data_IF_300576605582
#
_entry.id   IF_300576605582
#
_cell.length_a   1.000
_cell.length_b   1.000
_cell.length_c   1.000
_cell.angle_alpha   90.00
_cell.angle_beta   90.00
_cell.angle_gamma   90.00
#
_symmetry.space_group_name_H-M   'P 1'
#
loop_
_entity.id
_entity.type
_entity.pdbx_description
1 polymer ?
#
# COMPACT_ATOMS: atom_id res chain seq x y z
N UNK A 1 5.29 22.62 34.38
CA UNK A 1 4.53 21.57 33.78
C UNK A 1 4.15 21.86 32.53
N UNK A 2 5.28 20.59 31.73
CA UNK A 2 4.87 21.08 29.94
C UNK A 2 3.04 20.28 30.25
N UNK A 3 2.41 21.82 29.03
CA UNK A 3 1.62 21.58 28.60
C UNK A 3 1.17 20.77 27.69
N UNK A 4 0.31 19.77 28.10
CA UNK A 4 0.13 18.18 27.50
C UNK A 4 -0.79 19.01 26.14
N UNK A 5 -0.35 18.55 25.21
CA UNK A 5 -1.43 19.06 24.02
C UNK A 5 -2.72 18.22 23.97
N UNK A 6 -3.89 18.85 23.30
CA UNK A 6 -5.11 18.18 23.73
C UNK A 6 -5.25 17.23 22.57
N UNK A 7 -5.86 15.79 23.06
CA UNK A 7 -6.21 14.73 22.07
C UNK A 7 -7.03 15.70 20.76
N UNK A 8 -6.37 14.92 19.55
CA UNK A 8 -7.26 15.25 18.41
C UNK A 8 -8.60 14.85 18.40
N UNK A 9 -9.34 15.24 17.89
CA UNK A 9 -10.96 14.83 17.78
C UNK A 9 -11.33 13.95 17.16
N UNK A 10 -10.36 13.22 16.18
CA UNK A 10 -10.29 11.98 15.71
C UNK A 10 -9.69 10.58 16.57
N UNK A 11 -9.58 11.48 17.71
CA UNK A 11 -7.96 10.35 18.46
C UNK A 11 -9.03 9.34 19.00
N UNK A 12 -8.96 7.73 18.86
CA UNK A 12 -9.47 6.75 19.13
C UNK A 12 -9.13 5.81 20.94
N UNK A 13 -7.51 5.91 19.83
CA UNK A 13 -6.65 5.77 20.96
C UNK A 13 -5.12 5.97 21.46
N UNK A 14 -5.12 6.51 22.77
CA UNK A 14 -4.00 7.42 23.17
C UNK A 14 -3.06 6.69 23.86
N UNK A 15 -1.93 6.53 23.72
CA UNK A 15 -0.74 5.75 24.39
C UNK A 15 -0.09 6.80 25.53
N UNK A 16 0.09 6.80 26.34
CA UNK A 16 0.72 7.62 27.63
C UNK A 16 2.65 7.85 27.25
N UNK A 17 3.07 9.32 27.49
CA UNK A 17 4.18 9.33 27.62
C UNK A 17 4.86 8.39 28.05
N UNK A 18 6.19 7.72 27.70
CA UNK A 18 7.21 6.84 27.71
C UNK A 18 7.95 7.41 29.04
N UNK A 19 7.77 7.34 30.19
CA UNK A 19 8.91 8.00 30.92
C UNK A 19 10.48 7.41 31.01
N UNK A 20 10.56 6.78 30.29
CA UNK A 20 11.85 6.59 29.78
C UNK A 20 12.53 6.91 28.61
N UNK A 21 11.84 8.07 27.77
CA UNK A 21 12.39 8.86 26.62
C UNK A 21 12.08 10.13 26.68
N UNK A 22 13.27 11.01 27.53
CA UNK A 22 12.57 12.63 27.39
C UNK A 22 12.72 13.21 26.35
N UNK A 23 11.29 13.57 26.38
CA UNK A 23 10.56 13.99 25.24
C UNK A 23 9.38 13.52 24.75
N UNK A 24 9.04 12.28 24.74
CA UNK A 24 7.83 11.65 24.51
C UNK A 24 7.22 12.41 25.10
N UNK A 25 5.41 12.69 24.46
CA UNK A 25 4.91 13.32 25.25
C UNK A 25 3.60 12.61 24.57
N UNK A 26 3.42 11.46 23.96
CA UNK A 26 2.55 10.33 23.81
C UNK A 26 1.95 10.36 22.40
N UNK A 27 1.32 9.57 22.59
CA UNK A 27 0.79 8.72 21.02
C UNK A 27 -1.00 8.85 20.70
N UNK A 28 -1.22 9.42 19.86
CA UNK A 28 -2.94 9.34 19.69
C UNK A 28 -2.83 8.46 18.04
N UNK A 29 -3.68 7.70 18.00
CA UNK A 29 -4.34 6.26 16.93
C UNK A 29 -5.59 6.87 16.72
N UNK A 30 -6.32 7.01 15.68
CA UNK A 30 -7.40 6.59 14.65
C UNK A 30 -8.04 5.50 14.71
N UNK A 31 -9.21 5.53 14.68
CA UNK A 31 -9.78 4.29 14.07
C UNK A 31 -9.06 3.19 12.97
N UNK A 32 -9.35 2.33 13.24
CA UNK A 32 -8.26 1.17 12.49
C UNK A 32 -9.11 0.87 11.19
N UNK A 33 -9.25 1.11 9.59
CA UNK A 33 -9.85 0.68 9.16
C UNK A 33 -9.02 -0.62 7.97
N UNK A 34 -9.75 -1.45 8.44
CA UNK A 34 -9.41 -2.82 8.45
C UNK A 34 -9.44 -3.49 6.80
N UNK A 35 -8.96 -3.84 6.15
CA UNK A 35 -8.90 -4.64 4.74
C UNK A 35 -8.25 -6.21 4.46
N UNK A 36 -9.38 -7.24 4.63
CA UNK A 36 -8.78 -8.91 4.37
C UNK A 36 -8.84 -8.99 2.96
N UNK A 37 -7.56 -9.17 2.81
CA UNK A 37 -7.12 -9.99 1.11
C UNK A 37 -7.50 -11.39 1.27
N UNK A 38 -8.35 -11.88 0.34
CA UNK A 38 -8.49 -13.08 0.80
C UNK A 38 -7.16 -13.96 -0.19
N UNK A 39 -6.86 -14.30 0.43
CA UNK A 39 -5.18 -15.54 -0.03
C UNK A 39 -6.20 -16.58 -1.28
N UNK A 40 -5.03 -16.50 -2.28
CA UNK A 40 -4.89 -18.09 -3.65
C UNK A 40 -4.89 -19.09 -2.30
N UNK A 41 -5.86 -20.20 -2.94
CA UNK A 41 -6.08 -21.56 -2.09
C UNK A 41 -5.02 -22.47 -1.94
N UNK A 42 -3.62 -21.84 -1.87
CA UNK A 42 -2.86 -22.51 -1.40
C UNK A 42 -1.99 -22.20 0.08
N UNK A 43 -2.35 -20.88 0.40
CA UNK A 43 -1.76 -20.54 1.55
C UNK A 43 -2.54 -20.25 2.77
N UNK A 44 -2.13 -20.31 4.46
CA UNK A 44 -3.03 -20.91 5.28
C UNK A 44 -3.78 -19.69 6.11
N UNK A 45 -3.61 -18.33 5.63
CA UNK A 45 -4.45 -17.31 6.88
C UNK A 45 -4.39 -16.23 6.26
N UNK A 46 -5.65 -15.60 5.54
CA UNK A 46 -5.74 -14.33 4.88
C UNK A 46 -4.85 -13.48 5.24
N UNK A 47 -4.75 -12.21 4.36
CA UNK A 47 -3.69 -11.06 4.46
C UNK A 47 -4.90 -10.21 5.18
N UNK A 48 -4.22 -9.15 5.67
CA UNK A 48 -5.03 -7.78 6.14
C UNK A 48 -4.49 -6.94 5.78
N UNK A 49 -4.57 -5.57 5.71
CA UNK A 49 -4.05 -3.94 5.52
C UNK A 49 -4.98 -3.19 6.56
N UNK A 50 -4.14 -2.57 7.40
CA UNK A 50 -4.89 -1.91 8.49
C UNK A 50 -4.29 0.05 7.62
N UNK A 51 -5.01 0.68 7.63
CA UNK A 51 -4.70 2.01 7.47
C UNK A 51 -5.46 2.66 8.72
N UNK A 52 -4.69 3.42 9.23
CA UNK A 52 -4.87 4.28 10.40
C UNK A 52 -3.98 5.43 10.60
N UNK A 53 -4.83 6.67 10.70
CA UNK A 53 -3.93 8.15 11.39
C UNK A 53 -3.67 7.74 12.69
N UNK A 54 -2.16 8.45 12.81
CA UNK A 54 -1.52 8.49 13.92
C UNK A 54 -1.25 9.93 14.16
N UNK A 55 -0.47 10.31 15.53
CA UNK A 55 -0.02 11.39 15.55
C UNK A 55 1.21 11.58 16.65
N UNK A 56 2.45 12.09 16.50
CA UNK A 56 2.93 11.77 17.74
C UNK A 56 3.50 12.84 18.83
N UNK A 57 3.10 13.21 19.72
CA UNK A 57 3.92 14.47 20.59
C UNK A 57 5.11 14.43 20.72
N UNK A 58 5.86 15.09 20.44
CA UNK A 58 7.03 15.35 20.60
C UNK A 58 8.30 16.34 21.13
N UNK A 59 8.35 16.60 22.23
CA UNK A 59 9.09 18.20 22.32
C UNK A 59 8.21 19.46 22.12
N UNK A 60 6.72 19.50 22.42
CA UNK A 60 6.05 20.53 22.29
C UNK A 60 5.48 20.03 21.09
N UNK A 61 5.97 19.55 19.70
CA UNK A 61 5.28 19.31 18.33
C UNK A 61 4.74 17.98 18.62
N UNK A 62 3.94 18.50 16.85
CA UNK A 62 2.72 17.04 16.73
C UNK A 62 2.74 16.59 15.40
N UNK A 63 3.30 15.58 15.39
CA UNK A 63 3.64 14.97 13.96
C UNK A 63 2.25 14.28 13.33
N UNK A 64 1.67 14.44 12.64
CA UNK A 64 0.57 13.38 12.22
C UNK A 64 1.21 13.10 11.17
N UNK A 65 0.76 11.80 10.80
CA UNK A 65 1.31 10.28 9.97
C UNK A 65 -0.29 9.68 9.42
N UNK A 66 0.14 9.18 8.41
CA UNK A 66 -1.26 7.79 7.60
C UNK A 66 -0.11 6.17 7.77
N UNK A 67 -0.84 5.22 8.71
CA UNK A 67 -0.30 4.11 8.75
C UNK A 67 -0.82 3.44 7.18
N UNK A 68 -0.28 2.79 6.43
CA UNK A 68 -0.47 1.58 5.37
C UNK A 68 0.25 0.27 6.51
N UNK A 69 -0.17 -0.54 7.01
CA UNK A 69 0.29 -1.66 7.92
C UNK A 69 -0.49 -3.30 7.07
N UNK A 70 0.78 -4.11 7.08
CA UNK A 70 0.69 -5.41 6.78
C UNK A 70 0.72 -6.08 7.99
N UNK A 71 0.56 -6.50 8.48
CA UNK A 71 0.39 -7.15 10.16
C UNK A 71 1.83 -7.84 9.70
N UNK A 72 2.95 -8.10 10.82
CA UNK A 72 3.69 -8.54 10.62
C UNK A 72 4.61 -9.10 9.43
N UNK A 73 4.35 -7.81 8.23
CA UNK A 73 4.97 -7.91 6.78
C UNK A 73 5.62 -6.75 6.58
N UNK A 74 4.98 -5.48 6.55
CA UNK A 74 5.84 -4.43 6.63
C UNK A 74 4.91 -3.04 6.88
N UNK A 75 5.16 -2.41 7.14
CA UNK A 75 4.38 -0.74 7.79
C UNK A 75 5.03 0.43 6.82
N UNK A 76 4.57 1.21 6.03
CA UNK A 76 4.80 2.44 5.99
C UNK A 76 3.68 3.94 6.93
N UNK A 77 4.68 4.96 7.19
CA UNK A 77 4.07 5.53 7.74
C UNK A 77 4.55 7.12 7.04
N UNK A 78 2.95 7.61 6.26
CA UNK A 78 3.45 8.42 5.28
C UNK A 78 2.28 9.49 5.71
N UNK A 79 3.32 10.71 5.18
CA UNK A 79 2.19 12.34 5.41
C UNK A 79 0.99 12.08 4.01
N UNK A 80 0.09 13.02 4.23
CA UNK A 80 -0.83 13.34 3.45
C UNK A 80 -0.62 13.01 2.00
N UNK A 81 0.41 13.67 1.50
CA UNK A 81 0.14 14.00 0.51
C UNK A 81 1.26 12.47 -0.44
N UNK A 82 1.61 11.35 0.35
CA UNK A 82 2.36 10.40 0.15
C UNK A 82 1.04 9.33 0.40
N UNK A 83 0.58 9.61 1.30
CA UNK A 83 -1.44 8.89 0.97
C UNK A 83 -1.99 9.22 -0.36
N UNK A 84 -2.14 10.35 -0.90
CA UNK A 84 -2.64 10.91 -2.13
C UNK A 84 -2.12 10.31 -3.06
N UNK A 85 -0.46 10.15 -3.00
CA UNK A 85 -0.15 9.66 -4.45
C UNK A 85 0.00 8.43 -4.75
N UNK A 86 -0.31 7.46 -3.02
CA UNK A 86 -0.60 6.05 -3.17
C UNK A 86 -1.50 5.62 -3.59
N UNK A 87 -2.73 6.49 -3.46
CA UNK A 87 -3.91 6.61 -3.66
C UNK A 87 -4.50 6.08 -5.49
N UNK A 88 -4.04 7.66 -6.08
CA UNK A 88 -3.47 7.64 -7.44
C UNK A 88 -2.84 6.26 -8.02
N UNK A 89 -1.62 5.67 -7.46
CA UNK A 89 -1.04 4.33 -7.89
C UNK A 89 -1.75 3.29 -7.92
N UNK A 90 -2.96 3.08 -6.97
CA UNK A 90 -3.77 1.80 -6.76
C UNK A 90 -4.26 2.11 -7.48
N UNK A 91 -5.16 3.38 -7.97
CA UNK A 91 -6.55 3.72 -8.14
C UNK A 91 -5.45 3.91 -10.02
N UNK A 92 -4.61 4.08 -10.74
CA UNK A 92 -3.88 4.27 -11.59
C UNK A 92 -3.97 2.25 -12.11
N UNK A 93 -3.12 1.60 -11.25
CA UNK A 93 -2.92 -0.06 -11.33
C UNK A 93 -4.47 -0.74 -11.33
N UNK A 94 -5.27 -0.33 -11.17
CA UNK A 94 -6.60 -0.69 -11.90
C UNK A 94 -7.07 -0.62 -12.99
N UNK A 95 -6.97 0.68 -14.06
CA UNK A 95 -7.05 0.93 -14.96
C UNK A 95 -5.98 0.55 -15.82
N UNK A 96 -4.33 -0.06 -15.36
CA UNK A 96 -4.25 -0.69 -16.23
C UNK A 96 -4.55 -2.14 -16.28
N UNK A 97 -4.94 -2.78 -15.24
CA UNK A 97 -6.01 -4.38 -15.61
C UNK A 97 -6.71 -4.12 -16.24
N UNK A 98 -7.48 -3.27 -16.33
CA UNK A 98 -9.02 -3.09 -17.20
C UNK A 98 -8.13 -2.77 -18.27
N UNK A 99 -7.70 -2.16 -18.33
CA UNK A 99 -7.20 -2.24 -20.31
C UNK A 99 -6.44 -3.45 -20.73
N UNK A 100 -6.00 -4.34 -19.73
CA UNK A 100 -5.42 -5.11 -20.21
C UNK A 100 -6.01 -6.38 -21.00
N UNK A 101 -5.79 -6.77 -22.40
CA UNK A 101 -6.77 -7.48 -22.93
C UNK A 101 -6.88 -9.12 -21.91
N UNK A 102 -7.54 -9.74 -21.69
CA UNK A 102 -7.65 -10.72 -21.04
C UNK A 102 -7.33 -12.62 -21.71
N UNK A 103 -6.93 -12.74 -22.95
CA UNK A 103 -7.27 -13.55 -23.70
C UNK A 103 -5.62 -13.92 -24.03
N UNK A 104 -4.54 -13.33 -22.96
CA UNK A 104 -3.38 -13.62 -23.15
C UNK A 104 -2.49 -13.82 -24.36
N UNK A 105 -2.71 -12.75 -25.48
CA UNK A 105 -2.04 -12.95 -26.27
C UNK A 105 -1.27 -12.19 -26.60
N UNK A 106 0.39 -11.86 -26.24
CA UNK A 106 0.98 -10.99 -26.69
C UNK A 106 1.38 -10.08 -25.52
N UNK A 107 2.75 -10.03 -25.29
CA UNK A 107 3.13 -8.76 -24.18
C UNK A 107 1.65 -7.74 -24.40
N UNK A 108 1.65 -7.48 -23.10
CA UNK A 108 0.99 -6.09 -22.59
C UNK A 108 1.58 -4.79 -22.90
N UNK A 109 0.72 -3.34 -23.32
CA UNK A 109 1.88 -2.61 -23.74
C UNK A 109 2.44 -1.66 -22.11
N UNK A 110 2.25 -2.07 -21.42
CA UNK A 110 2.82 -1.77 -20.05
C UNK A 110 4.04 -2.30 -19.63
N UNK A 111 3.93 -3.42 -20.13
CA UNK A 111 4.77 -4.83 -19.60
C UNK A 111 6.44 -3.68 -20.15
N UNK A 112 7.07 -4.16 -19.02
CA UNK A 112 8.45 -3.49 -19.11
C UNK A 112 9.33 -4.74 -18.70
N UNK A 113 9.29 -6.25 -18.47
CA UNK A 113 9.79 -7.54 -18.82
C UNK A 113 10.36 -7.13 -20.53
N UNK A 114 11.86 -8.03 -20.20
CA UNK A 114 12.41 -8.20 -21.79
C UNK A 114 12.41 -9.35 -22.42
N UNK A 115 11.37 -9.84 -23.15
CA UNK A 115 10.87 -10.64 -24.18
C UNK A 115 11.55 -10.91 -25.07
N UNK A 116 12.31 -10.38 -25.74
CA UNK A 116 13.10 -10.38 -27.27
C UNK A 116 13.89 -11.48 -26.95
N UNK A 117 13.98 -12.58 -26.32
CA UNK A 117 14.58 -14.07 -26.63
C UNK A 117 14.44 -15.24 -26.85
N UNK A 118 13.04 -15.16 -26.86
CA UNK A 118 12.27 -16.40 -27.70
C UNK A 118 12.06 -16.02 -29.16
N UNK A 119 12.85 -16.73 -29.65
CA UNK A 119 12.93 -16.20 -31.14
C UNK A 119 11.48 -16.61 -31.93
N UNK A 120 11.02 -15.58 -32.90
CA UNK A 120 9.49 -14.98 -33.44
C UNK A 120 9.22 -16.55 -34.03
N UNK A 121 9.75 -17.61 -34.18
CA UNK A 121 9.34 -18.91 -34.57
C UNK A 121 9.11 -19.88 -33.27
N UNK A 122 9.51 -19.76 -32.11
CA UNK A 122 8.67 -20.61 -31.52
C UNK A 122 7.81 -19.88 -30.85
N UNK A 123 6.57 -20.52 -30.71
CA UNK A 123 5.30 -19.67 -29.67
C UNK A 123 6.05 -20.25 -28.26
N UNK A 124 5.63 -19.23 -27.46
CA UNK A 124 6.11 -19.85 -25.91
C UNK A 124 5.42 -21.15 -26.01
N UNK A 125 5.97 -22.22 -25.92
CA UNK A 125 5.02 -23.45 -26.33
C UNK A 125 4.39 -23.93 -25.61
N UNK A 126 4.29 -23.43 -24.06
CA UNK A 126 3.41 -23.81 -22.86
C UNK A 126 2.22 -23.00 -22.67
N UNK A 127 2.19 -21.15 -23.35
CA UNK A 127 1.56 -20.44 -23.03
C UNK A 127 1.53 -19.73 -21.99
N UNK A 128 2.95 -19.52 -21.07
CA UNK A 128 2.94 -19.46 -19.44
C UNK A 128 3.79 -17.87 -19.71
N UNK A 129 3.84 -16.77 -19.24
CA UNK A 129 4.31 -15.77 -19.25
C UNK A 129 4.07 -15.14 -18.23
N UNK A 130 5.24 -14.45 -17.46
CA UNK A 130 5.07 -13.53 -16.34
C UNK A 130 5.55 -12.05 -16.90
N UNK A 131 4.85 -11.03 -16.82
CA UNK A 131 4.51 -9.77 -17.19
C UNK A 131 4.26 -8.56 -16.37
N UNK A 132 5.48 -7.58 -15.88
CA UNK A 132 5.05 -6.62 -14.75
C UNK A 132 5.04 -5.74 -15.41
N UNK A 133 4.25 -4.76 -15.00
CA UNK A 133 4.79 -3.05 -14.89
C UNK A 133 6.09 -2.24 -14.35
N UNK A 134 6.76 -1.21 -14.68
CA UNK A 134 7.19 -0.35 -13.84
C UNK A 134 6.61 -0.23 -12.41
N UNK A 135 7.62 -0.65 -11.19
CA UNK A 135 6.74 0.20 -10.26
C UNK A 135 6.53 1.20 -10.31
N UNK A 136 5.41 1.74 -9.46
CA UNK A 136 5.31 3.23 -8.84
C UNK A 136 4.80 3.49 -7.49
N UNK A 137 6.27 4.19 -7.18
CA UNK A 137 6.93 4.14 -6.16
C UNK A 137 6.64 5.42 -5.36
N UNK A 138 5.98 5.20 -4.37
CA UNK A 138 5.82 6.79 -3.41
C UNK A 138 7.49 6.25 -2.71
N UNK A 139 8.11 7.47 -2.63
CA UNK A 139 8.97 7.27 -1.02
C UNK A 139 8.71 7.69 -0.18
N UNK A 140 8.66 7.04 1.25
CA UNK A 140 8.33 7.34 2.21
C UNK A 140 9.21 8.07 3.55
N UNK A 141 8.90 9.39 4.03
CA UNK A 141 10.08 9.97 4.53
C UNK A 141 9.52 10.64 6.25
N UNK A 142 9.37 8.91 6.59
CA UNK A 142 8.30 9.09 7.67
C UNK A 142 9.36 9.86 8.73
N UNK A 143 8.94 10.34 9.81
CA UNK A 143 9.98 10.44 11.10
C UNK A 143 10.28 9.49 11.98
N UNK A 144 9.97 8.26 11.59
CA UNK A 144 10.47 7.54 12.51
C UNK A 144 11.01 6.09 11.33
N UNK A 145 11.91 5.49 12.08
CA UNK A 145 13.30 4.93 11.19
C UNK A 145 12.28 3.17 10.81
N UNK A 146 10.90 3.18 10.58
CA UNK A 146 11.14 2.25 9.89
C UNK A 146 9.95 2.41 8.29
N UNK A 147 10.90 3.31 7.71
CA UNK A 147 10.77 3.63 6.85
C UNK A 147 10.91 2.92 5.73
N UNK A 148 9.32 2.81 4.27
CA UNK A 148 9.32 1.88 3.72
C UNK A 148 8.89 2.14 2.81
N UNK A 149 8.88 2.18 1.58
CA UNK A 149 8.52 2.86 0.07
C UNK A 149 7.48 1.86 -0.07
N UNK A 150 6.44 2.84 -0.59
CA UNK A 150 4.67 1.96 -0.76
C UNK A 150 5.01 1.76 -2.17
N UNK A 151 5.35 1.26 -2.77
CA UNK A 151 5.53 0.43 -4.43
C UNK A 151 3.94 -0.18 -4.77
N UNK A 152 3.39 0.13 -6.03
CA UNK A 152 2.29 -0.64 -7.03
C UNK A 152 2.88 -0.86 -8.17
N UNK A 153 2.67 -1.83 -8.50
CA UNK A 153 2.84 -2.35 -10.07
C UNK A 153 1.80 -3.36 -10.55
N UNK A 154 1.55 -3.62 -12.20
CA UNK A 154 0.24 -4.25 -12.08
C UNK A 154 1.55 -5.49 -12.81
N UNK A 155 0.72 -6.45 -12.64
CA UNK A 155 1.25 -7.96 -13.02
C UNK A 155 0.13 -8.43 -14.09
N UNK A 156 0.65 -9.64 -14.86
CA UNK A 156 -0.03 -10.43 -15.97
C UNK A 156 0.59 -11.71 -15.96
N UNK A 157 0.33 -12.56 -15.45
CA UNK A 157 0.41 -14.25 -15.51
C UNK A 157 -0.52 -15.01 -16.58
N UNK A 158 -0.06 -15.41 -18.04
CA UNK A 158 -0.28 -15.93 -18.62
C UNK A 158 -0.14 -17.51 -18.61
N UNK A 159 -1.39 -18.13 -18.67
CA UNK A 159 -1.24 -20.04 -18.26
C UNK A 159 -2.78 -21.08 -19.06
N UNK A 160 -2.58 -21.45 -19.81
CA UNK A 160 -2.92 -22.58 -20.61
C UNK A 160 -4.43 -20.99 -21.33
N UNK A 161 -4.23 -20.15 -22.06
CA UNK A 161 -4.46 -19.21 -23.34
C UNK A 161 -5.59 -18.38 -22.11
N UNK A 162 -5.16 -18.02 -20.83
CA UNK A 162 -5.68 -17.23 -19.92
C UNK A 162 -5.04 -16.46 -19.33
N UNK A 163 -5.38 -15.30 -19.44
CA UNK A 163 -4.52 -13.95 -18.54
C UNK A 163 -4.87 -13.93 -17.23
N UNK A 164 -4.31 -13.62 -15.80
CA UNK A 164 -4.90 -13.13 -14.65
C UNK A 164 -3.83 -12.35 -14.75
N UNK A 165 -4.58 -10.66 -14.56
CA UNK A 165 -3.92 -9.47 -14.02
C UNK A 165 -4.14 -9.14 -13.18
N UNK A 166 -3.87 -8.75 -12.37
CA UNK A 166 -3.57 -8.34 -10.62
C UNK A 166 -3.15 -6.89 -10.45
N UNK A 167 -3.36 -5.82 -9.44
CA UNK A 167 -1.90 -5.12 -8.99
C UNK A 167 -1.37 -5.61 -7.56
N UNK A 168 -0.46 -5.51 -8.09
CA UNK A 168 0.53 -5.99 -6.49
C UNK A 168 1.34 -4.62 -5.53
N UNK A 169 0.97 -4.98 -4.68
CA UNK A 169 0.57 -3.68 -3.35
C UNK A 169 2.51 -4.09 -2.38
N UNK A 170 3.38 -3.54 -3.07
CA UNK A 170 4.72 -4.14 -2.54
C UNK A 170 4.88 -2.82 -0.88
N UNK A 171 5.29 -3.34 -0.18
CA UNK A 171 5.69 -2.79 1.46
C UNK A 171 6.90 -3.75 1.64
N UNK A 172 7.99 -2.73 2.41
CA UNK A 172 9.48 -3.36 3.08
C UNK A 172 9.30 -4.93 3.17
N UNK A 173 9.69 -6.50 2.52
CA UNK A 173 9.58 -7.59 2.21
C UNK A 173 8.18 -8.14 2.55
N UNK A 174 7.42 -7.44 2.01
CA UNK A 174 6.20 -8.17 1.06
C UNK A 174 5.89 -7.97 -0.13
N UNK A 175 4.90 -8.78 -0.88
CA UNK A 175 4.16 -8.88 -2.46
C UNK A 175 3.27 -9.08 -2.20
N UNK A 176 2.15 -7.91 -2.26
CA UNK A 176 0.82 -8.68 -2.21
C UNK A 176 -0.31 -8.52 -3.19
N UNK A 177 -0.28 -9.51 -4.05
CA UNK A 177 -0.96 -9.60 -5.13
C UNK A 177 -2.60 -9.43 -4.71
N UNK A 178 -3.10 -8.20 -5.09
CA UNK A 178 -4.85 -7.61 -5.05
C UNK A 178 -5.72 -8.16 -5.58
N UNK A 179 -6.89 -8.11 -4.99
CA UNK A 179 -8.22 -8.28 -6.05
C UNK A 179 -8.24 -6.55 -6.64
N UNK A 180 -8.92 -6.13 -7.49
CA UNK A 180 -9.33 -4.88 -8.06
C UNK A 180 -10.31 -3.91 -6.76
N UNK A 181 -11.23 -4.95 -6.26
CA UNK A 181 -11.49 -4.11 -5.10
C UNK A 181 -11.33 -4.15 -3.74
N UNK A 182 -10.46 -4.89 -3.57
CA UNK A 182 -8.92 -4.74 -2.23
C UNK A 182 -7.99 -3.69 -2.72
N UNK A 183 -7.70 -3.24 -3.77
CA UNK A 183 -6.90 -2.08 -3.88
C UNK A 183 -7.71 -0.73 -3.96
N UNK A 184 -9.10 -0.86 -4.55
CA UNK A 184 -10.14 0.31 -4.15
C UNK A 184 -10.18 0.68 -2.43
N UNK A 185 -10.25 -0.29 -2.14
CA UNK A 185 -10.77 -0.32 -0.28
C UNK A 185 -9.59 0.06 0.21
N UNK A 186 -8.46 -0.42 -0.36
CA UNK A 186 -7.03 0.49 0.14
C UNK A 186 -6.93 1.59 -0.06
N UNK A 187 -7.64 2.22 -0.89
CA UNK A 187 -7.28 3.45 -1.79
C UNK A 187 -8.59 4.05 -1.08
N UNK A 188 -9.66 3.52 -0.64
CA UNK A 188 -10.63 4.70 0.09
C UNK A 188 -10.58 4.95 1.20
N UNK A 189 -9.31 3.99 2.37
CA UNK A 189 -9.47 4.26 3.59
C UNK A 189 -8.32 5.27 3.61
N UNK A 190 -7.19 5.13 3.03
CA UNK A 190 -6.48 6.07 2.81
C UNK A 190 -6.68 7.84 2.11
N UNK A 191 -7.58 7.32 1.56
CA UNK A 191 -8.96 8.72 1.78
C UNK A 191 -9.48 9.47 2.55
N UNK A 192 -10.08 8.44 3.04
CA UNK A 192 -10.71 8.76 4.61
C UNK A 192 -9.56 9.67 5.83
N UNK A 193 -8.51 8.65 5.75
CA UNK A 193 -7.17 9.42 6.86
C UNK A 193 -6.73 10.33 6.45
N UNK A 194 -6.46 10.83 5.13
CA UNK A 194 -6.33 11.99 4.28
C UNK A 194 -7.25 13.23 5.08
N UNK A 195 -7.93 12.99 4.94
CA UNK A 195 -9.53 13.50 4.92
C UNK A 195 -9.88 14.16 6.59
N UNK A 196 -9.55 13.20 7.45
CA UNK A 196 -9.14 13.35 8.90
C UNK A 196 -8.50 14.16 9.58
N UNK A 197 -6.86 13.94 8.57
CA UNK A 197 -6.15 14.86 8.64
C UNK A 197 -5.46 16.36 8.17
N UNK A 198 -6.89 16.76 7.43
CA UNK A 198 -7.20 18.12 6.74
C UNK A 198 -7.94 18.93 7.87
N UNK A 199 -9.03 17.86 8.46
CA UNK A 199 -9.89 19.28 9.21
C UNK A 199 -9.51 19.64 10.68
N UNK A 200 -8.05 19.24 10.87
CA UNK A 200 -7.57 19.24 12.31
C UNK A 200 -6.13 20.42 11.93
N UNK A 201 -6.04 20.84 10.85
CA UNK A 201 -4.86 21.78 10.66
C UNK A 201 -6.05 23.56 11.12
#
# INVERSE_FOLDING_TARGET
MAEVMACPAWCSEHVDPDPSEPGDEGAHFGQQLTIVVPKPPTLSDDQSFVVQIAAHDYRGQRETMIYLDNPGRGVAQMTEWQAKATVVNLLHATELCDSTNPAGVGCPIWCTEDHDNTPEDEPDTDGNAFHASAPMTVEVWGPTSTDTDVSVRVVALDSDRSRRVYPELMLSGSHTPLGIAEACKIAGNLLEAVDLCADNQ
#
